data_IF_327657346509
#
_entry.id   IF_327657346509
#
_cell.length_a   1.000
_cell.length_b   1.000
_cell.length_c   1.000
_cell.angle_alpha   90.00
_cell.angle_beta   90.00
_cell.angle_gamma   90.00
#
_symmetry.space_group_name_H-M   'P 1'
#
loop_
_entity.id
_entity.type
_entity.pdbx_description
1 polymer ?
#
# COMPACT_ATOMS: atom_id res chain seq x y z
N UNK A 1 15.35 34.32 -22.16
CA UNK A 1 15.54 35.42 -22.56
C UNK A 1 16.55 36.11 -21.79
N UNK A 2 17.44 37.00 -22.52
CA UNK A 2 18.77 37.54 -22.08
C UNK A 2 18.81 38.16 -20.21
N UNK A 3 20.18 37.95 -19.80
CA UNK A 3 20.07 39.02 -18.86
C UNK A 3 20.76 40.39 -19.15
N UNK A 4 19.98 41.72 -18.54
CA UNK A 4 20.66 42.80 -18.73
C UNK A 4 20.32 43.98 -17.99
N UNK A 5 21.18 43.99 -16.73
CA UNK A 5 21.43 45.18 -16.12
C UNK A 5 21.98 46.65 -16.49
N UNK A 6 20.76 47.51 -15.39
CA UNK A 6 21.21 48.85 -15.56
C UNK A 6 19.26 49.73 -15.39
N UNK A 7 19.32 50.31 -14.64
CA UNK A 7 20.27 51.20 -14.08
C UNK A 7 19.53 52.60 -14.22
N UNK A 8 18.54 52.95 -13.06
CA UNK A 8 18.33 54.47 -12.47
C UNK A 8 17.74 54.39 -11.20
N UNK A 9 18.57 54.37 -10.30
CA UNK A 9 18.55 55.05 -8.69
C UNK A 9 18.33 56.23 -9.33
N UNK A 10 17.25 57.13 -8.64
CA UNK A 10 16.74 57.89 -8.21
C UNK A 10 15.47 58.31 -7.40
N UNK A 11 15.77 58.40 -6.31
CA UNK A 11 14.78 58.75 -5.41
C UNK A 11 15.81 59.33 -4.31
N UNK A 12 16.26 60.37 -4.36
CA UNK A 12 16.75 60.74 -3.12
C UNK A 12 15.38 61.31 -2.36
N UNK A 13 15.44 60.75 -0.91
CA UNK A 13 14.85 61.68 0.28
C UNK A 13 15.96 61.68 1.53
N UNK A 14 16.35 62.90 1.76
CA UNK A 14 17.35 63.51 2.38
C UNK A 14 17.27 62.88 4.02
N UNK A 15 18.30 62.17 4.17
CA UNK A 15 18.98 61.93 5.14
C UNK A 15 18.61 63.30 6.48
N UNK A 16 17.84 63.86 7.13
CA UNK A 16 17.43 63.98 8.05
C UNK A 16 18.06 63.63 9.34
N UNK A 17 19.21 63.45 9.73
CA UNK A 17 19.99 63.38 10.73
C UNK A 17 19.42 64.30 12.06
N UNK A 18 18.12 63.61 12.27
CA UNK A 18 17.63 63.73 13.44
C UNK A 18 18.55 62.68 14.58
N UNK A 19 19.62 63.66 15.06
CA UNK A 19 20.06 62.53 16.50
C UNK A 19 19.18 62.38 17.24
N UNK A 20 18.79 60.89 17.16
CA UNK A 20 18.25 60.23 17.98
C UNK A 20 19.34 60.31 18.83
N UNK A 21 18.99 60.99 19.82
CA UNK A 21 19.85 60.49 21.31
C UNK A 21 19.99 59.26 21.47
N UNK A 22 21.17 58.73 21.77
CA UNK A 22 21.21 57.11 22.27
C UNK A 22 20.81 57.04 23.82
N UNK A 23 19.78 56.47 24.06
CA UNK A 23 18.80 56.19 25.08
C UNK A 23 20.05 55.91 26.34
N UNK A 24 20.16 56.69 27.10
CA UNK A 24 21.38 56.66 28.03
C UNK A 24 21.41 55.06 28.89
N UNK A 25 22.37 54.42 28.78
CA UNK A 25 22.61 52.99 29.17
C UNK A 25 22.33 53.10 31.19
N UNK A 26 20.96 52.63 30.99
CA UNK A 26 20.64 52.14 32.67
C UNK A 26 21.26 51.50 33.39
N UNK A 27 22.45 51.99 33.91
CA UNK A 27 23.61 50.59 34.74
C UNK A 27 22.48 50.32 35.99
N UNK A 28 22.46 49.68 35.86
CA UNK A 28 21.79 48.77 37.56
C UNK A 28 22.52 48.29 38.54
N UNK A 29 22.92 48.84 39.06
CA UNK A 29 23.63 47.64 40.38
C UNK A 29 22.64 47.13 41.11
N UNK A 30 22.95 45.77 41.38
CA UNK A 30 22.49 44.97 41.99
C UNK A 30 22.99 45.79 43.74
N UNK A 31 21.57 45.97 43.96
CA UNK A 31 22.33 46.34 45.19
C UNK A 31 21.66 44.89 46.05
N UNK A 32 21.87 44.24 46.97
CA UNK A 32 21.70 42.97 47.54
C UNK A 32 20.48 43.04 49.16
N UNK A 33 19.60 42.14 48.11
CA UNK A 33 19.22 41.93 49.44
C UNK A 33 17.24 42.71 49.61
N UNK A 34 16.18 42.14 48.87
CA UNK A 34 14.90 42.77 48.84
C UNK A 34 13.76 41.98 47.82
N UNK A 35 12.87 41.29 47.89
CA UNK A 35 11.75 40.51 46.92
C UNK A 35 11.88 41.10 45.54
N UNK A 36 11.61 40.54 44.51
CA UNK A 36 11.85 40.95 43.24
C UNK A 36 10.40 41.63 43.29
N UNK A 37 10.11 43.16 43.14
CA UNK A 37 8.76 43.52 42.45
C UNK A 37 8.83 43.14 41.30
N UNK A 38 7.60 42.29 41.21
CA UNK A 38 7.29 41.74 39.79
C UNK A 38 6.16 43.49 39.34
N UNK A 39 7.21 43.76 38.07
CA UNK A 39 6.50 44.59 37.78
C UNK A 39 5.29 44.92 37.15
N UNK A 40 3.50 45.13 37.52
CA UNK A 40 2.78 45.10 36.94
C UNK A 40 2.22 46.77 36.86
N UNK A 41 1.84 46.81 35.68
CA UNK A 41 1.37 47.78 34.67
C UNK A 41 -0.29 48.69 35.41
N UNK A 42 -0.80 47.66 36.05
CA UNK A 42 -2.04 47.77 37.16
C UNK A 42 -1.94 47.94 38.43
N UNK A 43 -0.54 48.10 39.20
CA UNK A 43 -0.37 47.73 40.71
C UNK A 43 -0.61 49.52 40.92
N UNK A 44 -1.50 50.50 41.73
CA UNK A 44 -1.97 51.63 41.57
C UNK A 44 -0.82 52.34 43.44
N UNK A 45 0.60 52.05 42.54
CA UNK A 45 1.97 52.35 43.68
C UNK A 45 1.67 54.21 43.48
N UNK A 46 1.91 55.04 44.32
CA UNK A 46 2.33 56.71 44.21
C UNK A 46 3.07 56.42 43.20
N UNK A 47 2.95 57.73 42.47
CA UNK A 47 3.73 57.80 41.42
C UNK A 47 4.92 58.30 42.02
N UNK A 48 6.09 57.64 41.89
CA UNK A 48 7.33 58.40 42.51
C UNK A 48 7.78 59.17 40.80
N UNK A 49 8.89 60.35 42.03
CA UNK A 49 9.00 61.24 41.17
C UNK A 49 10.11 60.75 39.64
N UNK A 50 11.03 59.47 40.29
CA UNK A 50 11.80 58.67 39.39
C UNK A 50 11.24 58.52 38.06
N UNK A 51 9.92 58.40 37.76
CA UNK A 51 8.85 58.11 36.55
C UNK A 51 9.28 59.53 35.56
N UNK A 52 9.52 60.83 36.20
CA UNK A 52 10.01 61.56 34.85
C UNK A 52 11.87 61.54 34.26
N UNK A 53 12.12 60.73 35.14
CA UNK A 53 13.77 60.64 34.90
C UNK A 53 14.44 59.23 34.67
N UNK A 54 13.63 58.60 34.25
CA UNK A 54 13.52 56.99 34.14
C UNK A 54 12.42 56.98 32.58
N UNK A 55 12.51 56.51 31.73
CA UNK A 55 11.68 56.21 30.70
C UNK A 55 10.96 54.66 31.01
N UNK A 56 9.43 54.97 30.95
CA UNK A 56 9.08 53.51 31.02
C UNK A 56 9.76 52.90 29.88
N UNK A 57 8.97 51.58 30.00
CA UNK A 57 10.11 50.59 28.94
C UNK A 57 10.57 51.33 27.76
N UNK A 58 11.85 50.94 26.95
CA UNK A 58 11.92 51.29 25.79
C UNK A 58 11.08 49.96 24.93
N UNK A 59 10.80 50.58 23.93
CA UNK A 59 9.95 50.11 23.10
C UNK A 59 10.27 48.45 22.34
N UNK A 60 11.70 48.47 22.75
CA UNK A 60 12.24 47.31 22.68
C UNK A 60 11.90 46.11 23.69
N UNK A 61 11.44 46.86 24.91
CA UNK A 61 10.91 45.60 26.42
C UNK A 61 10.17 45.40 25.59
N UNK A 62 8.89 46.04 25.16
CA UNK A 62 7.38 46.29 25.01
C UNK A 62 7.53 44.97 23.82
N UNK A 63 8.32 45.07 22.75
CA UNK A 63 8.63 44.20 21.54
C UNK A 63 8.96 42.46 22.11
N UNK A 64 9.41 43.11 22.59
CA UNK A 64 10.04 41.32 23.31
C UNK A 64 8.62 40.99 23.93
N UNK A 65 8.17 41.35 25.12
CA UNK A 65 7.35 40.79 25.78
C UNK A 65 6.22 40.55 24.60
N UNK A 66 5.73 41.36 23.26
CA UNK A 66 4.92 40.95 22.55
C UNK A 66 5.15 39.29 21.72
N UNK A 67 6.49 39.94 21.17
CA UNK A 67 7.43 38.41 20.49
C UNK A 67 6.66 37.32 21.77
N UNK A 68 7.50 37.28 22.88
CA UNK A 68 7.16 36.14 23.75
C UNK A 68 6.12 35.89 24.04
N UNK A 69 4.97 36.51 24.00
CA UNK A 69 3.42 36.40 24.29
C UNK A 69 3.08 35.39 22.59
N UNK A 70 3.94 36.15 21.91
CA UNK A 70 3.29 35.18 20.08
C UNK A 70 3.77 34.04 20.47
N UNK A 71 5.17 33.72 20.74
CA UNK A 71 5.76 32.59 20.82
C UNK A 71 5.06 31.35 22.04
N UNK A 72 4.54 31.85 23.10
CA UNK A 72 3.82 30.96 24.21
C UNK A 72 2.24 30.43 22.90
N UNK A 73 1.73 31.50 22.39
CA UNK A 73 0.60 30.98 21.89
C UNK A 73 0.76 30.02 20.94
N UNK A 74 1.98 30.43 19.92
CA UNK A 74 2.39 29.42 18.68
C UNK A 74 3.06 28.27 18.81
N UNK A 75 2.93 28.09 20.49
CA UNK A 75 4.02 26.75 20.54
C UNK A 75 2.90 26.38 21.16
N UNK A 76 1.70 26.64 22.19
CA UNK A 76 0.83 25.60 22.45
C UNK A 76 0.26 25.64 21.49
N UNK A 77 -0.32 26.41 20.21
CA UNK A 77 -1.19 25.29 19.44
C UNK A 77 -0.67 24.58 18.44
N UNK A 78 0.83 24.37 18.60
CA UNK A 78 1.93 23.29 17.90
C UNK A 78 1.86 22.44 18.58
N UNK A 79 2.05 22.19 19.97
CA UNK A 79 1.92 21.23 20.68
C UNK A 79 0.47 20.73 20.94
N UNK A 80 -0.63 21.28 20.66
CA UNK A 80 -1.98 20.63 20.43
C UNK A 80 -2.04 19.99 18.94
N UNK A 81 -1.09 20.41 18.23
CA UNK A 81 -0.98 19.56 16.58
C UNK A 81 -0.34 18.90 16.96
N UNK A 82 0.62 18.82 17.40
CA UNK A 82 1.99 17.46 17.75
C UNK A 82 0.79 16.58 18.52
N UNK A 83 0.21 16.84 19.66
CA UNK A 83 -0.91 15.14 20.33
C UNK A 83 -1.82 14.71 19.54
N UNK A 84 -2.73 15.59 18.39
CA UNK A 84 -3.67 15.20 17.65
C UNK A 84 -3.20 14.08 16.61
N UNK A 85 -2.03 14.79 16.22
CA UNK A 85 -0.99 13.73 14.75
C UNK A 85 -0.54 12.34 16.01
N UNK A 86 -0.03 12.57 16.93
CA UNK A 86 0.20 11.41 17.53
C UNK A 86 -0.91 10.55 18.05
N UNK A 87 -2.05 11.04 18.40
CA UNK A 87 -3.62 10.17 18.28
C UNK A 87 -3.93 9.39 16.84
N UNK A 88 -3.55 10.14 16.00
CA UNK A 88 -3.88 9.95 14.48
C UNK A 88 -3.12 8.84 14.22
N UNK A 89 -1.61 9.10 14.40
CA UNK A 89 -0.81 7.78 14.31
C UNK A 89 -1.05 6.37 15.10
N UNK A 90 -1.50 6.83 16.20
CA UNK A 90 -2.06 5.77 16.92
C UNK A 90 -3.08 5.05 16.31
N UNK A 91 -3.82 5.44 16.50
CA UNK A 91 -5.14 5.08 15.43
C UNK A 91 -5.12 4.43 14.31
N UNK A 92 -4.21 4.72 13.19
CA UNK A 92 -3.43 4.14 12.24
C UNK A 92 -2.62 2.90 12.15
N UNK A 93 -1.70 3.30 13.36
CA UNK A 93 -1.05 1.84 13.82
C UNK A 93 -1.82 0.43 14.18
N UNK A 94 -3.17 0.79 15.13
CA UNK A 94 -4.12 0.01 15.14
C UNK A 94 -4.61 -0.86 14.43
N UNK A 95 -4.71 0.31 13.13
CA UNK A 95 -6.27 -0.16 12.41
C UNK A 95 -5.09 -0.64 11.44
N UNK A 96 -3.87 -0.68 11.23
CA UNK A 96 -2.71 -1.63 10.36
C UNK A 96 -2.51 -2.82 11.21
N UNK A 97 -2.47 -3.09 12.23
CA UNK A 97 -2.47 -4.44 12.93
C UNK A 97 -3.56 -5.35 12.95
N UNK A 98 -4.71 -4.72 12.40
CA UNK A 98 -6.01 -5.42 12.44
C UNK A 98 -5.86 -5.46 11.11
N UNK A 99 -6.03 -5.27 10.36
CA UNK A 99 -5.55 -5.46 8.24
C UNK A 99 -4.52 -6.60 8.47
N UNK A 100 -3.49 -6.31 8.96
CA UNK A 100 -2.30 -7.22 8.68
C UNK A 100 -2.67 -8.64 9.40
N UNK A 101 -3.82 -8.84 10.50
CA UNK A 101 -4.73 -9.98 11.34
C UNK A 101 -5.56 -10.55 10.35
N UNK A 102 -5.99 -9.65 10.02
CA UNK A 102 -6.87 -10.47 8.22
C UNK A 102 -6.52 -10.75 7.33
N UNK A 103 -5.30 -10.42 6.88
CA UNK A 103 -5.14 -10.52 5.94
C UNK A 103 -3.79 -12.04 5.98
N UNK A 104 -3.49 -12.50 7.18
CA UNK A 104 -2.87 -13.74 7.34
C UNK A 104 -4.12 -14.76 8.00
N UNK A 105 -5.62 -14.00 8.05
CA UNK A 105 -6.42 -14.91 8.37
C UNK A 105 -7.41 -15.58 7.22
N UNK A 106 -7.00 -14.32 5.90
CA UNK A 106 -7.60 -15.10 4.90
C UNK A 106 -6.37 -15.72 3.72
N UNK A 107 -5.26 -15.41 3.92
CA UNK A 107 -4.19 -16.46 3.27
C UNK A 107 -4.77 -17.70 3.89
N UNK A 108 -4.45 -18.04 5.20
CA UNK A 108 -4.73 -19.46 5.67
C UNK A 108 -6.09 -20.05 4.93
N UNK A 109 -7.03 -19.46 4.95
CA UNK A 109 -8.36 -19.81 4.21
C UNK A 109 -7.63 -20.01 3.24
N UNK A 110 -7.27 -19.15 2.08
CA UNK A 110 -6.95 -19.51 0.43
C UNK A 110 -6.03 -20.57 0.44
N UNK A 111 -5.10 -20.74 1.35
CA UNK A 111 -4.43 -22.23 1.34
C UNK A 111 -5.02 -23.40 1.82
N UNK A 112 -6.05 -23.35 2.35
CA UNK A 112 -7.31 -24.33 2.71
C UNK A 112 -8.15 -25.01 1.75
N UNK A 113 -8.78 -23.89 0.73
CA UNK A 113 -9.09 -24.05 -0.22
C UNK A 113 -8.12 -24.50 -1.49
N UNK A 114 -7.45 -23.81 -1.77
CA UNK A 114 -6.35 -24.35 -2.31
C UNK A 114 -5.60 -25.77 -2.63
N UNK A 115 -5.37 -26.14 -1.21
CA UNK A 115 -5.17 -27.50 -1.54
C UNK A 115 -6.24 -28.89 -1.38
N UNK A 116 -7.72 -28.08 -0.75
CA UNK A 116 -9.36 -28.92 -1.79
C UNK A 116 -9.25 -28.75 -2.89
N UNK A 117 -9.27 -27.74 -3.78
CA UNK A 117 -9.07 -27.77 -4.99
C UNK A 117 -8.07 -28.85 -5.54
N UNK A 118 -6.05 -29.05 -4.80
CA UNK A 118 -5.64 -30.09 -5.79
C UNK A 118 -6.17 -31.50 -5.41
N UNK A 119 -6.53 -31.67 -3.78
CA UNK A 119 -7.14 -32.80 -3.97
C UNK A 119 -8.22 -33.36 -4.69
N UNK A 120 -9.59 -32.47 -5.11
CA UNK A 120 -10.72 -32.78 -5.80
C UNK A 120 -9.79 -33.00 -7.35
N UNK A 121 -8.96 -31.96 -7.86
CA UNK A 121 -8.47 -32.17 -8.88
C UNK A 121 -7.86 -33.47 -9.26
N UNK A 122 -6.99 -33.89 -8.13
CA UNK A 122 -6.20 -35.36 -8.01
C UNK A 122 -6.91 -36.24 -8.12
N UNK A 123 -8.15 -36.64 -7.66
CA UNK A 123 -9.53 -37.16 -7.32
C UNK A 123 -9.89 -37.39 -8.92
N UNK A 124 -10.35 -36.28 -9.52
CA UNK A 124 -11.08 -36.24 -10.98
C UNK A 124 -9.94 -37.39 -11.70
N UNK A 125 -8.77 -36.54 -12.16
CA UNK A 125 -7.63 -37.22 -13.05
C UNK A 125 -8.23 -38.57 -13.02
N UNK A 126 -7.67 -39.72 -11.22
CA UNK A 126 -8.17 -40.88 -11.26
C UNK A 126 -9.17 -41.53 -11.98
N UNK A 127 -10.20 -40.68 -12.13
CA UNK A 127 -11.51 -40.96 -12.06
C UNK A 127 -11.90 -41.33 -14.05
N UNK A 128 -11.05 -40.07 -14.31
CA UNK A 128 -10.65 -39.55 -15.70
C UNK A 128 -9.75 -40.98 -16.21
N UNK A 129 -8.93 -41.39 -15.44
CA UNK A 129 -7.92 -42.91 -16.14
C UNK A 129 -9.10 -43.97 -15.82
N UNK A 130 -9.80 -44.07 -14.97
CA UNK A 130 -10.54 -45.03 -14.99
C UNK A 130 -11.70 -45.21 -16.20
N UNK A 131 -12.31 -44.53 -16.29
CA UNK A 131 -13.19 -44.16 -17.19
C UNK A 131 -12.25 -44.59 -19.01
N UNK A 132 -11.16 -44.14 -19.14
CA UNK A 132 -9.95 -43.93 -20.59
C UNK A 132 -9.82 -45.62 -20.40
N UNK A 133 -9.17 -45.85 -19.34
CA UNK A 133 -9.03 -47.75 -18.76
C UNK A 133 -10.19 -48.95 -19.84
N UNK A 134 -11.29 -48.89 -18.53
CA UNK A 134 -12.56 -49.02 -19.23
C UNK A 134 -13.45 -49.10 -20.65
N UNK A 135 -13.03 -47.36 -21.06
CA UNK A 135 -13.55 -47.37 -22.48
C UNK A 135 -12.07 -48.22 -23.73
N UNK A 136 -11.20 -48.16 -23.18
CA UNK A 136 -10.43 -49.12 -23.88
C UNK A 136 -10.51 -50.74 -23.96
N UNK A 137 -10.47 -51.11 -22.57
CA UNK A 137 -11.31 -52.15 -22.58
C UNK A 137 -12.75 -52.88 -23.47
N UNK A 138 -13.46 -51.97 -23.11
CA UNK A 138 -14.52 -52.47 -23.92
C UNK A 138 -14.27 -51.93 -25.70
N UNK A 139 -13.28 -51.04 -25.86
CA UNK A 139 -13.21 -50.96 -27.33
C UNK A 139 -12.60 -52.20 -28.06
N UNK A 140 -11.63 -53.00 -27.29
CA UNK A 140 -11.05 -53.86 -27.39
C UNK A 140 -11.59 -55.42 -27.64
N UNK A 141 -12.73 -55.19 -26.44
CA UNK A 141 -13.95 -56.52 -26.36
C UNK A 141 -14.30 -56.68 -27.58
N UNK A 142 -15.02 -54.96 -28.20
CA UNK A 142 -15.59 -54.87 -29.10
C UNK A 142 -15.16 -55.17 -30.74
N UNK A 143 -13.94 -54.91 -30.68
CA UNK A 143 -12.99 -55.64 -31.56
C UNK A 143 -12.93 -56.71 -32.11
N UNK A 144 -12.89 -57.48 -30.44
CA UNK A 144 -12.70 -58.84 -30.51
C UNK A 144 -13.95 -59.94 -31.22
N UNK A 145 -14.89 -59.39 -30.91
CA UNK A 145 -16.10 -59.65 -30.95
C UNK A 145 -16.75 -59.24 -32.79
N UNK A 146 -16.02 -58.74 -32.91
CA UNK A 146 -16.27 -58.21 -34.67
C UNK A 146 -15.47 -58.68 -35.48
N UNK A 147 -13.94 -59.15 -35.28
CA UNK A 147 -13.33 -59.75 -35.63
C UNK A 147 -13.50 -61.64 -35.21
N UNK A 148 -14.15 -62.13 -34.65
CA UNK A 148 -14.64 -63.36 -34.55
C UNK A 148 -15.88 -63.95 -35.27
N UNK A 149 -16.37 -62.89 -35.45
CA UNK A 149 -17.69 -62.64 -36.66
C UNK A 149 -17.32 -62.72 -38.12
N UNK A 150 -16.34 -62.03 -38.39
CA UNK A 150 -16.23 -61.71 -39.58
C UNK A 150 -15.18 -63.09 -40.43
N UNK A 151 -14.69 -63.57 -38.98
CA UNK A 151 -13.63 -64.83 -39.30
C UNK A 151 -14.40 -66.10 -39.66
N UNK A 152 -16.06 -65.94 -39.22
CA UNK A 152 -16.43 -67.09 -38.71
C UNK A 152 -17.56 -67.10 -40.06
N UNK A 153 -17.56 -65.99 -40.46
CA UNK A 153 -18.10 -65.65 -42.21
C UNK A 153 -17.57 -65.96 -43.26
N UNK A 154 -15.90 -65.68 -43.08
CA UNK A 154 -14.95 -66.20 -44.29
C UNK A 154 -14.75 -67.56 -43.86
N UNK A 155 -14.96 -68.29 -42.71
CA UNK A 155 -14.87 -69.95 -42.78
C UNK A 155 -16.22 -70.66 -43.68
N UNK A 156 -17.10 -69.86 -43.01
CA UNK A 156 -18.48 -70.74 -43.54
C UNK A 156 -18.92 -70.72 -45.73
N UNK A 157 -18.12 -69.45 -46.02
CA UNK A 157 -18.01 -69.32 -47.43
C UNK A 157 -17.17 -70.00 -48.14
N UNK A 158 -15.66 -70.76 -47.24
CA UNK A 158 -15.31 -71.53 -48.35
C UNK A 158 -15.25 -72.52 -48.01
N UNK A 159 -16.59 -73.59 -47.76
CA UNK A 159 -16.79 -74.91 -47.03
C UNK A 159 -17.84 -75.28 -48.25
N UNK A 160 -18.25 -74.20 -49.30
CA UNK A 160 -19.25 -74.93 -50.23
C UNK A 160 -18.92 -74.88 -51.05
N UNK A 161 -17.52 -75.07 -51.56
CA UNK A 161 -16.65 -75.27 -53.05
C UNK A 161 -15.84 -75.92 -53.37
N UNK A 162 -16.02 -77.07 -52.74
CA UNK A 162 -15.22 -78.43 -53.34
C UNK A 162 -15.85 -79.69 -53.68
N UNK A 163 -16.73 -80.34 -54.64
CA UNK A 163 -17.03 -81.42 -55.55
C UNK A 163 -17.06 -80.90 -56.78
N UNK A 164 -15.92 -80.51 -57.39
CA UNK A 164 -16.06 -80.95 -59.35
C UNK A 164 -15.96 -82.13 -59.30
N UNK A 165 -16.43 -83.22 -59.57
CA UNK A 165 -16.01 -84.51 -59.73
C UNK A 165 -15.42 -84.59 -61.29
N UNK A 166 -14.32 -85.33 -61.94
CA UNK A 166 -13.49 -85.30 -62.92
C UNK A 166 -14.57 -86.06 -63.98
N UNK A 167 -15.33 -85.75 -64.62
CA UNK A 167 -15.86 -86.40 -65.87
C UNK A 167 -14.77 -87.38 -66.69
N UNK A 168 -14.95 -88.42 -66.74
CA UNK A 168 -14.04 -89.47 -66.91
C UNK A 168 -15.03 -89.34 -68.76
N UNK A 169 -13.53 -89.36 -69.72
CA UNK A 169 -14.43 -89.42 -71.02
C UNK A 169 -13.64 -90.69 -71.10
N UNK A 170 -15.22 -91.46 -71.91
CA UNK A 170 -15.13 -92.89 -72.47
C UNK A 170 -14.56 -92.72 -73.35
N UNK A 171 -13.41 -93.76 -74.28
CA UNK A 171 -12.82 -93.90 -75.45
C UNK A 171 -14.03 -94.99 -76.38
N UNK A 172 -14.50 -94.40 -77.71
CA UNK A 172 -15.55 -94.92 -78.70
C UNK A 172 -14.47 -96.07 -79.11
N UNK A 173 -15.54 -97.18 -78.74
CA UNK A 173 -14.51 -98.18 -79.50
C UNK A 173 -15.69 -98.66 -80.81
N UNK A 174 -14.91 -99.04 -81.68
CA UNK A 174 -15.22 -99.38 -83.28
C UNK A 174 -16.31 -100.42 -83.96
N UNK A 175 -17.48 -99.92 -84.60
CA UNK A 175 -17.67 -100.89 -85.37
C UNK A 175 -18.26 -100.49 -86.63
#
# INVERSE_FOLDING_TARGET
MKNGNGGHAANGNGDANGHVESLRPIRYQVLGGGPCVRYSPFSRFPLCPCRETHSYPNDLVLSINDERRQLVITNRTLLEEIEELRAMVEDQGARILELEGTVIDEQVRVEAAHDQVQRTRARLVREVDKVQERAAGILADTTMLIDGVVGGVESSTHEDTSEEEPFKEDPEEEV
#
